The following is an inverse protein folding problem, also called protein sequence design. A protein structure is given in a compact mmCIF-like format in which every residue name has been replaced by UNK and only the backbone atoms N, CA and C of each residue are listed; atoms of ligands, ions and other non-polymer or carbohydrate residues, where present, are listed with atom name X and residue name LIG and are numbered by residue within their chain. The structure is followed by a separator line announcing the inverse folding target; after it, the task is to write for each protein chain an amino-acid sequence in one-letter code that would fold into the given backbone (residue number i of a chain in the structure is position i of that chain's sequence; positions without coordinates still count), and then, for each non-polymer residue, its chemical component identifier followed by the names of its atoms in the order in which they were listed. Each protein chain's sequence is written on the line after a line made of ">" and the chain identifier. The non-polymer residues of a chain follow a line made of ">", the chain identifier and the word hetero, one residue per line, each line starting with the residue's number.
data_IF_668230789861
#
_entry.id   IF_668230789861
#
_cell.length_a   1.000
_cell.length_b   1.000
_cell.length_c   1.000
_cell.angle_alpha   90.00
_cell.angle_beta   90.00
_cell.angle_gamma   90.00
#
_symmetry.space_group_name_H-M   'P 1'
#
loop_
_entity.id
_entity.type
_entity.pdbx_description
1 polymer ?
#
# COMPACT_ATOMS: atom_id res chain seq x y z
N UNK A 1 12.62 6.21 -9.41
CA UNK A 1 12.21 6.87 -9.39
C UNK A 1 10.91 6.32 -9.82
N UNK A 2 10.78 6.65 -9.64
CA UNK A 2 9.37 6.39 -9.85
C UNK A 2 8.84 6.97 -10.67
N UNK A 3 8.46 6.33 -11.69
CA UNK A 3 7.53 6.81 -13.13
C UNK A 3 6.42 7.53 -12.03
N UNK A 4 5.53 8.55 -12.65
CA UNK A 4 4.31 9.22 -12.16
C UNK A 4 3.12 8.84 -12.72
N UNK A 5 3.76 7.76 -13.33
CA UNK A 5 2.62 7.42 -14.28
C UNK A 5 0.95 7.14 -13.78
N UNK A 6 1.21 6.39 -12.39
CA UNK A 6 -0.28 5.79 -11.56
C UNK A 6 -1.09 6.89 -10.80
N UNK A 7 0.06 8.34 -10.83
CA UNK A 7 -0.42 9.38 -9.99
C UNK A 7 -1.95 10.24 -10.55
N UNK A 8 -1.77 9.92 -11.44
CA UNK A 8 -3.63 10.61 -11.99
C UNK A 8 -4.18 9.67 -11.54
N UNK A 9 -6.02 10.31 -11.03
CA UNK A 9 -6.50 9.24 -10.89
C UNK A 9 -7.75 9.14 -11.96
N UNK A 10 -7.98 7.61 -11.96
CA UNK A 10 -8.22 7.11 -12.71
C UNK A 10 -9.56 7.57 -13.55
N UNK A 11 -10.74 7.52 -14.73
CA UNK A 11 -12.06 8.02 -14.45
C UNK A 11 -12.43 6.64 -13.59
N UNK A 12 -13.75 6.99 -13.22
CA UNK A 12 -14.51 6.49 -12.08
C UNK A 12 -13.97 5.51 -11.00
N UNK A 13 -12.71 5.93 -10.99
CA UNK A 13 -11.96 5.57 -9.37
C UNK A 13 -12.14 6.29 -8.44
N UNK A 14 -12.21 5.57 -7.04
CA UNK A 14 -13.17 5.92 -5.99
C UNK A 14 -12.36 6.02 -4.75
N UNK A 15 -12.55 6.96 -4.16
CA UNK A 15 -11.07 6.82 -2.33
C UNK A 15 -11.63 5.98 -1.61
N UNK A 16 -10.50 5.53 -0.78
CA UNK A 16 -10.79 4.80 -0.11
C UNK A 16 -11.43 5.77 1.34
N UNK A 17 -12.10 5.59 2.40
CA UNK A 17 -11.98 6.40 3.38
C UNK A 17 -11.08 5.94 4.37
N UNK A 18 -10.22 6.46 5.41
CA UNK A 18 -9.28 6.77 6.18
C UNK A 18 -9.46 7.41 7.33
N UNK A 19 -9.66 6.89 8.72
CA UNK A 19 -9.80 7.34 9.73
C UNK A 19 -9.03 7.03 10.46
N UNK A 20 -8.50 8.65 11.19
CA UNK A 20 -7.21 9.00 11.69
C UNK A 20 -7.38 10.09 13.14
N UNK A 21 -6.10 9.71 13.88
CA UNK A 21 -6.37 10.94 15.29
C UNK A 21 -6.52 12.07 14.95
N UNK A 22 -6.44 12.45 13.57
CA UNK A 22 -6.14 13.82 12.84
C UNK A 22 -7.72 14.06 12.22
N UNK A 23 -8.37 13.18 11.64
CA UNK A 23 -9.80 13.28 11.58
C UNK A 23 -9.60 12.29 10.60
N UNK A 24 -10.25 12.34 8.93
CA UNK A 24 -11.51 11.63 8.16
C UNK A 24 -10.68 11.93 6.74
N UNK A 25 -9.81 11.46 5.94
CA UNK A 25 -9.90 11.31 4.53
C UNK A 25 -10.03 10.75 3.82
N UNK A 26 -9.91 10.96 2.48
CA UNK A 26 -10.15 10.01 1.07
C UNK A 26 -9.13 9.90 0.09
N UNK A 27 -8.85 8.45 0.68
CA UNK A 27 -7.15 8.78 0.14
C UNK A 27 -7.34 7.47 -0.99
N UNK A 28 -6.20 7.61 -1.61
CA UNK A 28 -6.62 6.80 -2.91
C UNK A 28 -5.33 5.96 -2.72
N UNK A 29 -5.16 4.46 -3.12
CA UNK A 29 -4.22 3.44 -2.71
C UNK A 29 -2.82 3.62 -4.06
N UNK A 30 -2.00 3.36 -3.92
CA UNK A 30 -0.70 3.58 -5.27
C UNK A 30 0.09 2.75 -4.76
N UNK A 31 0.19 1.74 -5.62
CA UNK A 31 1.37 0.55 -5.41
C UNK A 31 2.93 0.82 -6.26
N UNK A 32 4.25 0.10 -5.31
CA UNK A 32 5.26 0.27 -6.16
C UNK A 32 6.17 -0.64 -5.21
N UNK A 33 7.76 -0.23 -5.52
CA UNK A 33 8.60 -0.87 -4.68
C UNK A 33 9.50 -0.15 -4.64
N UNK A 34 10.68 -0.56 -2.89
CA UNK A 34 11.58 -0.26 -2.87
C UNK A 34 12.50 -0.88 -3.65
N UNK A 35 13.99 0.30 -3.32
CA UNK A 35 14.58 -0.49 -3.96
C UNK A 35 15.45 -1.96 -3.98
N UNK A 36 14.86 -2.28 -2.92
CA UNK A 36 15.38 -4.18 -3.00
C UNK A 36 14.13 -5.03 -3.47
N UNK A 37 12.89 -4.45 -3.69
CA UNK A 37 12.17 -4.85 -4.41
C UNK A 37 10.65 -5.34 -3.99
N UNK A 38 10.93 -4.67 -2.58
CA UNK A 38 9.65 -5.63 -1.92
C UNK A 38 9.02 -3.83 -1.88
N UNK A 39 7.45 -4.38 -1.54
CA UNK A 39 6.58 -3.91 -1.81
C UNK A 39 6.19 -2.60 -0.68
N UNK A 40 5.87 -1.64 -1.90
CA UNK A 40 5.28 -0.32 -1.01
C UNK A 40 3.84 0.07 -1.92
N UNK A 41 2.85 0.71 -0.37
CA UNK A 41 1.85 0.75 -1.00
C UNK A 41 1.92 1.92 0.35
N UNK A 42 1.21 2.97 -0.65
CA UNK A 42 1.08 4.59 -0.58
C UNK A 42 0.31 4.95 -0.44
N UNK A 43 -0.64 6.02 0.58
CA UNK A 43 -1.90 6.86 0.13
C UNK A 43 -1.48 8.03 -0.22
N UNK A 44 -2.24 8.28 -1.07
CA UNK A 44 -2.23 9.53 -2.03
C UNK A 44 -4.04 10.23 -1.72
N UNK A 45 -4.39 11.17 -1.74
CA UNK A 45 -4.67 12.52 -1.70
C UNK A 45 -4.79 13.18 -3.34
N UNK A 46 -6.58 13.71 -3.52
CA UNK A 46 -6.16 15.06 -4.41
C UNK A 46 -5.54 16.13 -4.25
N UNK A 47 -4.84 16.57 -5.53
CA UNK A 47 -4.16 17.75 -4.86
C UNK A 47 -5.49 18.87 -5.21
N UNK A 48 -5.39 19.94 -4.42
CA UNK A 48 -6.26 21.23 -4.18
C UNK A 48 -6.19 21.81 -5.60
N UNK A 49 -5.35 21.92 -6.19
CA UNK A 49 -5.30 22.46 -7.80
C UNK A 49 -5.18 21.92 -8.69
N UNK A 50 -5.36 20.70 -8.86
CA UNK A 50 -5.85 19.76 -9.84
C UNK A 50 -6.29 18.38 -9.53
N UNK A 51 -8.00 18.30 -9.81
CA UNK A 51 -7.91 17.37 -9.20
C UNK A 51 -8.48 16.42 -10.06
N UNK A 52 -7.81 15.80 -11.16
CA UNK A 52 -7.46 14.47 -11.99
C UNK A 52 -5.93 14.11 -11.31
N UNK A 53 -5.28 14.87 -10.33
CA UNK A 53 -4.22 14.42 -10.05
C UNK A 53 -3.64 14.43 -8.36
N UNK A 54 -2.80 13.64 -8.26
CA UNK A 54 -2.67 13.08 -6.44
C UNK A 54 -1.31 13.72 -5.94
N UNK A 55 -1.62 14.24 -4.59
CA UNK A 55 -0.31 14.02 -3.93
C UNK A 55 -0.26 13.20 -2.70
N UNK A 56 0.81 13.04 -2.06
CA UNK A 56 1.13 12.05 -1.52
C UNK A 56 1.15 12.51 0.06
N UNK A 57 -0.33 11.75 0.92
CA UNK A 57 -0.27 12.11 1.85
C UNK A 57 0.14 11.03 3.25
N UNK A 58 0.99 9.86 2.88
CA UNK A 58 1.71 9.40 3.60
C UNK A 58 1.71 7.83 3.25
N UNK A 59 2.95 7.27 3.79
CA UNK A 59 3.26 5.64 3.26
C UNK A 59 2.48 4.83 4.34
N UNK A 60 1.45 3.94 3.89
CA UNK A 60 0.78 2.63 4.61
C UNK A 60 2.28 1.73 5.03
N UNK A 61 3.26 1.56 4.06
CA UNK A 61 4.08 0.17 4.63
C UNK A 61 5.73 1.51 4.77
N UNK A 62 6.70 0.34 5.28
CA UNK A 62 7.86 1.18 5.55
C UNK A 62 8.88 0.23 5.17
N UNK A 63 10.00 0.69 4.70
CA UNK A 63 11.00 -0.15 3.92
C UNK A 63 12.06 -0.54 4.83
N UNK A 64 12.24 -1.75 5.34
CA UNK A 64 13.13 -2.35 5.77
C UNK A 64 13.82 -3.50 5.80
N UNK A 65 14.74 -3.70 5.82
CA UNK A 65 15.71 -5.22 5.25
C UNK A 65 15.11 -6.13 6.09
N UNK A 66 15.23 -7.32 5.45
CA UNK A 66 14.33 -8.66 5.98
C UNK A 66 13.97 -9.41 4.83
N UNK A 67 13.57 -10.44 4.95
CA UNK A 67 12.79 -11.67 4.52
C UNK A 67 11.61 -11.92 4.35
N UNK A 68 10.98 -11.09 3.23
CA UNK A 68 9.52 -11.08 3.21
C UNK A 68 8.98 -11.82 2.13
N UNK A 69 8.08 -12.64 2.43
CA UNK A 69 8.01 -13.18 1.17
C UNK A 69 6.96 -12.40 0.29
N UNK A 70 7.11 -12.30 -1.10
CA UNK A 70 6.02 -11.75 -2.01
C UNK A 70 4.84 -11.54 -1.23
N UNK A 71 4.98 -9.89 -1.74
CA UNK A 71 2.89 -9.37 -1.26
C UNK A 71 3.30 -8.88 0.46
N UNK A 72 4.51 -9.62 1.50
CA UNK A 72 4.37 -8.90 1.88
C UNK A 72 5.08 -7.82 2.32
N UNK A 73 4.37 -7.14 3.39
CA UNK A 73 5.51 -5.68 3.50
C UNK A 73 4.74 -5.48 5.10
N UNK A 74 5.63 -4.28 5.77
CA UNK A 74 5.88 -4.04 7.20
C UNK A 74 5.56 -2.39 7.28
N UNK A 75 4.43 -2.69 8.26
CA UNK A 75 3.72 -1.49 9.09
C UNK A 75 4.44 -0.85 9.93
N UNK A 76 4.70 0.31 10.67
CA UNK A 76 5.71 0.67 11.56
C UNK A 76 4.34 0.73 12.83
N UNK A 77 4.66 0.70 14.18
CA UNK A 77 3.84 0.20 15.02
C UNK A 77 3.23 2.07 15.42
N UNK A 78 4.25 2.98 15.21
CA UNK A 78 3.79 4.44 15.03
C UNK A 78 2.38 4.88 13.93
N UNK A 79 1.03 5.01 14.62
CA UNK A 79 -0.25 4.98 13.58
C UNK A 79 -0.83 3.74 13.27
N UNK A 80 -0.11 2.58 13.99
CA UNK A 80 -0.96 1.28 13.31
C UNK A 80 -1.84 0.98 13.49
N UNK A 81 -2.90 1.84 14.78
CA UNK A 81 -4.30 1.42 14.88
C UNK A 81 -4.64 1.90 13.62
N UNK A 82 -4.08 3.27 13.20
CA UNK A 82 -5.44 3.41 11.83
C UNK A 82 -4.85 3.16 10.78
N UNK A 83 -3.76 2.51 10.43
CA UNK A 83 -3.27 1.70 9.55
C UNK A 83 -3.85 0.29 9.11
N UNK A 84 -3.73 -0.40 10.19
CA UNK A 84 -4.64 -1.66 10.63
C UNK A 84 -6.12 -1.72 10.28
N UNK A 85 -6.31 -0.45 10.91
CA UNK A 85 -8.13 -0.87 10.50
C UNK A 85 -8.43 -0.61 8.70
N UNK A 86 -7.75 0.30 8.13
CA UNK A 86 -7.87 1.00 7.36
C UNK A 86 -7.47 -0.09 5.76
N UNK A 87 -6.47 -0.75 6.56
CA UNK A 87 -6.01 -2.52 5.34
C UNK A 87 -7.67 -3.22 6.20
N UNK A 88 -7.91 -3.49 7.09
CA UNK A 88 -9.37 -4.67 7.42
C UNK A 88 -10.39 -4.30 6.60
N UNK A 89 -10.55 -2.63 7.24
CA UNK A 89 -11.85 -2.25 6.08
C UNK A 89 -12.12 -2.11 4.97
N UNK A 90 -10.59 -2.15 3.98
CA UNK A 90 -11.00 -1.87 2.90
C UNK A 90 -9.89 -3.27 2.32
N UNK A 91 -10.25 -4.18 2.60
CA UNK A 91 -9.68 -5.66 2.23
C UNK A 91 -8.46 -5.73 1.53
N UNK A 92 -7.75 -4.56 2.25
CA UNK A 92 -5.64 -4.81 1.32
C UNK A 92 -5.33 -5.70 1.88
N UNK A 93 -5.52 -6.48 3.15
CA UNK A 93 -5.11 -7.45 3.67
C UNK A 93 -4.96 -8.07 4.88
N UNK A 94 -3.72 -8.66 5.43
CA UNK A 94 -4.20 -9.05 7.16
C UNK A 94 -2.86 -8.71 8.05
N UNK A 95 -2.32 -8.75 9.24
CA UNK A 95 -1.75 -8.69 9.65
C UNK A 95 -1.29 -10.44 9.92
N UNK A 96 -0.25 -11.03 9.69
CA UNK A 96 0.21 -12.14 9.83
C UNK A 96 1.08 -12.35 11.14
N UNK A 97 1.65 -11.27 11.37
CA UNK A 97 2.76 -11.24 12.68
C UNK A 97 2.97 -10.24 13.05
N UNK A 98 3.85 -10.04 14.51
CA UNK A 98 4.16 -8.83 15.02
C UNK A 98 5.74 -8.66 15.48
N UNK A 99 6.93 -8.08 15.08
CA UNK A 99 8.37 -8.48 15.30
C UNK A 99 8.65 -7.34 16.34
N UNK A 100 9.26 -7.46 17.02
CA UNK A 100 10.50 -5.90 17.60
C UNK A 100 11.78 -5.93 17.47
N UNK A 101 11.78 -4.87 16.49
CA UNK A 101 13.39 -5.02 16.10
C UNK A 101 14.00 -4.15 17.12
N UNK A 102 14.80 -3.77 18.28
CA UNK A 102 15.25 -2.50 18.24
C UNK A 102 14.61 -1.56 19.02
N UNK A 103 14.28 -0.68 18.70
CA UNK A 103 13.48 -0.01 20.00
C UNK A 103 12.07 -0.03 19.34
N UNK A 104 11.64 -0.74 18.52
CA UNK A 104 9.83 -0.40 17.99
C UNK A 104 9.67 -1.41 17.86
N UNK A 105 8.54 -1.69 17.14
CA UNK A 105 7.81 -3.09 16.62
C UNK A 105 7.05 -2.96 15.57
N UNK A 106 7.10 -3.67 14.39
CA UNK A 106 6.62 -3.54 13.36
C UNK A 106 5.60 -4.92 13.32
N UNK A 107 4.40 -4.33 12.30
CA UNK A 107 3.67 -5.18 11.94
C UNK A 107 3.91 -6.06 10.42
N UNK A 108 3.55 -7.37 10.54
CA UNK A 108 3.75 -8.05 8.60
C UNK A 108 2.45 -8.22 8.68
N UNK A 109 2.55 -7.67 7.34
CA UNK A 109 1.19 -7.76 7.05
C UNK A 109 1.17 -8.49 5.59
N UNK A 110 0.78 -9.27 5.58
CA UNK A 110 0.70 -9.79 3.64
C UNK A 110 -0.85 -9.28 3.00
N UNK A 111 -0.63 -8.35 2.40
CA UNK A 111 -1.28 -8.05 1.15
C UNK A 111 -2.02 -8.82 0.42
N UNK A 112 -3.48 -8.57 -0.02
CA UNK A 112 -4.18 -8.71 -0.83
C UNK A 112 -3.30 -8.03 -2.41
N UNK A 113 -2.81 -9.32 -2.84
CA UNK A 113 -2.41 -8.56 -4.50
C UNK A 113 -3.84 -8.32 -5.12
N UNK A 114 -4.06 -9.01 -5.21
CA UNK A 114 -5.80 -9.14 -6.19
C UNK A 114 -5.95 -7.84 -5.76
N UNK A 115 -6.86 -7.36 -4.78
CA UNK A 115 -7.37 -6.14 -3.89
C UNK A 115 -6.35 -5.06 -4.33
N UNK A 116 -5.13 -5.24 -4.44
CA UNK A 116 -4.37 -4.14 -4.76
C UNK A 116 -4.25 -3.84 -6.29
N UNK A 117 -4.66 -4.96 -7.31
CA UNK A 117 -4.74 -4.81 -8.92
C UNK A 117 -5.92 -4.26 -8.94
N UNK A 118 -6.84 -3.76 -7.83
CA UNK A 118 -8.20 -3.29 -8.05
C UNK A 118 -8.07 -2.19 -7.97
N UNK A 119 -7.20 -1.43 -7.16
CA UNK A 119 -7.27 -0.69 -6.80
C UNK A 119 -6.13 0.65 -7.22
N UNK A 120 -5.08 -0.40 -8.26
CA UNK A 120 -4.00 0.30 -8.88
C UNK A 120 -3.68 -0.33 -9.01
N UNK A 121 -3.78 -1.31 -10.58
CA UNK A 121 -3.98 -2.04 -11.63
C UNK A 121 -2.10 -1.83 -12.25
N UNK A 122 -1.76 -0.84 -12.64
CA UNK A 122 -0.23 -0.79 -13.05
C UNK A 122 0.70 -0.61 -11.80
N UNK A 123 0.73 -0.22 -11.07
CA UNK A 123 1.43 -0.39 -9.89
C UNK A 123 1.67 -1.66 -9.35
N UNK A 124 0.61 -2.66 -9.53
CA UNK A 124 0.58 -3.77 -8.84
C UNK A 124 1.18 -4.93 -9.79
N UNK A 125 1.13 -4.54 -10.87
CA UNK A 125 1.37 -5.27 -12.05
C UNK A 125 3.00 -4.91 -12.36
N UNK A 126 3.46 -4.28 -12.19
CA UNK A 126 5.31 -3.43 -12.14
C UNK A 126 5.74 -4.19 -11.01
N UNK A 127 4.79 -4.08 -9.91
CA UNK A 127 5.53 -4.94 -8.50
C UNK A 127 5.87 -6.74 -9.06
N UNK A 128 4.56 -7.03 -9.65
CA UNK A 128 4.63 -8.54 -9.95
C UNK A 128 5.42 -8.80 -11.02
N UNK A 129 5.89 -8.04 -12.20
CA UNK A 129 6.68 -8.43 -13.30
C UNK A 129 8.39 -8.15 -12.73
N UNK A 130 8.61 -7.32 -11.50
CA UNK A 130 10.23 -7.27 -11.04
C UNK A 130 10.41 -8.34 -10.07
N UNK A 131 9.50 -8.57 -9.43
CA UNK A 131 9.33 -9.86 -8.83
C UNK A 131 9.42 -11.29 -8.85
N UNK A 132 8.97 -11.16 -10.63
CA UNK A 132 9.01 -12.66 -11.24
C UNK A 132 7.60 -13.01 -10.44
N UNK A 133 6.63 -12.90 -10.72
CA UNK A 133 5.70 -13.33 -10.36
C UNK A 133 4.50 -13.48 -11.59
N UNK A 134 3.55 -13.79 -11.43
CA UNK A 134 2.73 -13.95 -12.76
C UNK A 134 1.26 -13.75 -12.05
N UNK A 135 0.37 -13.74 -12.77
CA UNK A 135 -1.05 -13.32 -12.96
C UNK A 135 -1.65 -14.63 -12.23
N UNK A 136 -1.49 -15.87 -11.98
CA UNK A 136 -1.73 -16.66 -10.66
C UNK A 136 -1.70 -15.94 -9.17
N UNK A 137 -0.41 -15.30 -9.11
CA UNK A 137 -1.06 -14.75 -7.92
C UNK A 137 -1.39 -13.95 -7.32
N UNK A 138 -2.51 -13.53 -8.41
CA UNK A 138 -3.61 -12.40 -7.99
C UNK A 138 -4.61 -13.25 -7.47
N UNK A 139 -4.31 -14.67 -7.93
CA UNK A 139 -5.95 -15.57 -7.57
C UNK A 139 -5.43 -16.38 -6.30
N UNK A 140 -4.23 -16.32 -5.85
CA UNK A 140 -4.50 -16.68 -4.38
C UNK A 140 -5.08 -16.31 -3.01
N UNK A 141 -6.16 -16.21 -2.58
CA UNK A 141 -6.97 -15.55 -1.91
C UNK A 141 -7.53 -15.69 -1.36
#
# INVERSE_FOLDING_TARGET
>A
MGQVQNMCIRKDEKPLAYDWECGHEELYVRVNMYYNGSLYVGLWQKQKECEKKLELFGDLTIGVMGFLRPGQAIISDCGAKAKVAFIKKHKLGKVVDKRKINYGSYYVVEFNLARLAQLDPEGTERYLLENGLDQKELKAD
#
